data_IF_498021217805
#
_entry.id   IF_498021217805
#
_cell.length_a   1.000
_cell.length_b   1.000
_cell.length_c   1.000
_cell.angle_alpha   90.00
_cell.angle_beta   90.00
_cell.angle_gamma   90.00
#
_symmetry.space_group_name_H-M   'P 1'
#
loop_
_entity.id
_entity.type
_entity.pdbx_description
1 polymer ?
#
# COMPACT_ATOMS: atom_id res chain seq x y z
N UNK A 1 6.79 9.83 11.33
CA UNK A 1 5.06 9.53 11.03
C UNK A 1 4.30 10.41 11.59
N UNK A 2 4.31 10.37 12.79
CA UNK A 2 3.45 11.12 13.47
C UNK A 2 3.06 12.78 13.17
N UNK A 3 3.61 13.87 12.82
CA UNK A 3 4.16 14.85 12.80
C UNK A 3 3.58 14.76 10.80
N UNK A 4 3.61 13.94 10.10
CA UNK A 4 2.76 14.10 8.98
C UNK A 4 1.42 13.68 8.86
N UNK A 5 1.29 12.76 9.97
CA UNK A 5 -0.13 12.33 10.03
C UNK A 5 -1.42 13.58 10.97
N UNK A 6 -0.34 14.44 11.65
CA UNK A 6 -0.84 15.75 12.29
C UNK A 6 -1.26 16.72 10.98
N UNK A 7 0.08 16.90 9.79
CA UNK A 7 0.14 17.70 8.68
C UNK A 7 -0.91 17.44 7.47
N UNK A 8 -1.56 16.22 7.77
CA UNK A 8 -2.67 15.68 6.74
C UNK A 8 -3.86 16.42 7.50
N UNK A 9 -4.00 15.70 8.93
CA UNK A 9 -5.44 16.32 9.53
C UNK A 9 -5.27 17.76 9.40
N UNK A 10 -4.30 18.71 9.36
CA UNK A 10 -4.71 20.16 9.51
C UNK A 10 -4.42 20.76 8.57
N UNK A 11 -4.24 20.08 7.14
CA UNK A 11 -4.26 20.04 5.61
C UNK A 11 -5.67 19.79 5.80
N UNK A 12 -6.65 19.02 6.09
CA UNK A 12 -7.92 18.70 5.18
C UNK A 12 -8.80 19.48 6.10
N UNK A 13 -8.32 20.29 7.35
CA UNK A 13 -9.34 21.07 8.66
C UNK A 13 -9.33 22.65 7.51
N UNK A 14 -8.26 22.53 7.29
CA UNK A 14 -8.12 23.70 6.31
C UNK A 14 -8.68 24.11 5.27
N UNK A 15 -9.07 23.47 4.53
CA UNK A 15 -9.57 23.19 3.09
C UNK A 15 -10.74 21.90 3.10
N UNK A 16 -11.93 22.52 4.25
CA UNK A 16 -13.28 21.58 4.57
C UNK A 16 -14.15 21.20 3.08
N UNK A 17 -13.80 22.79 2.47
CA UNK A 17 -14.76 22.33 1.33
C UNK A 17 -14.29 21.88 0.23
N UNK A 18 -12.97 21.30 0.04
CA UNK A 18 -12.50 20.58 -1.11
C UNK A 18 -12.19 18.67 -0.65
N UNK A 19 -11.32 19.06 1.05
CA UNK A 19 -10.62 17.61 1.52
C UNK A 19 -11.61 17.06 2.19
N UNK A 20 -11.63 15.97 2.67
CA UNK A 20 -12.33 14.99 3.62
C UNK A 20 -12.11 14.42 4.13
N UNK A 21 -11.45 13.98 5.60
CA UNK A 21 -10.54 12.58 5.68
C UNK A 21 -12.05 11.03 5.48
N UNK A 22 -11.29 10.12 4.66
CA UNK A 22 -11.85 8.87 4.30
C UNK A 22 -11.52 7.48 5.40
N UNK A 23 -12.13 7.37 6.27
CA UNK A 23 -11.58 6.08 7.45
C UNK A 23 -12.18 5.17 6.80
N UNK A 24 -13.39 4.95 6.01
CA UNK A 24 -14.33 3.88 5.39
C UNK A 24 -14.45 3.97 3.98
N UNK A 25 -14.68 2.67 3.37
CA UNK A 25 -15.12 2.66 2.20
C UNK A 25 -16.31 3.40 1.83
N UNK A 26 -17.74 3.11 2.73
CA UNK A 26 -18.81 3.87 3.02
C UNK A 26 -18.13 5.98 2.78
N UNK A 27 -17.09 5.92 3.30
CA UNK A 27 -16.83 7.83 3.52
C UNK A 27 -16.10 7.78 2.03
N UNK A 28 -15.22 6.88 1.41
CA UNK A 28 -15.24 7.08 0.58
C UNK A 28 -16.22 8.01 -0.51
N UNK A 29 -17.27 7.08 -0.65
CA UNK A 29 -18.52 7.04 -2.00
C UNK A 29 -19.12 8.41 -1.94
N UNK A 30 -19.64 8.54 0.11
CA UNK A 30 -19.81 9.39 0.45
C UNK A 30 -19.30 11.18 -0.07
N UNK A 31 -17.71 11.41 0.32
CA UNK A 31 -17.20 12.20 0.27
C UNK A 31 -17.31 12.58 -1.26
N UNK A 32 -16.68 11.80 -2.26
CA UNK A 32 -16.94 11.53 -3.40
C UNK A 32 -18.18 12.26 -3.88
N UNK A 33 -19.44 12.15 -3.50
CA UNK A 33 -20.47 12.22 -4.10
C UNK A 33 -20.75 13.48 -3.44
N UNK A 34 -20.73 14.48 -2.58
CA UNK A 34 -20.50 15.83 -2.26
C UNK A 34 -19.52 16.05 -3.00
N UNK A 35 -18.87 16.51 -4.08
CA UNK A 35 -18.10 16.65 -4.92
C UNK A 35 -16.63 17.10 -4.72
N UNK A 36 -16.06 16.65 -2.72
CA UNK A 36 -14.84 16.38 -2.43
C UNK A 36 -14.00 15.46 -2.85
N UNK A 37 -12.47 15.84 -2.41
CA UNK A 37 -11.85 14.44 -2.38
C UNK A 37 -11.57 14.01 -1.40
N UNK A 38 -11.87 12.47 -1.36
CA UNK A 38 -11.62 11.71 -0.44
C UNK A 38 -10.32 11.57 0.42
N UNK A 39 -9.94 11.94 1.34
CA UNK A 39 -8.43 12.30 1.63
C UNK A 39 -7.90 10.74 2.63
N UNK A 40 -7.27 9.54 1.86
CA UNK A 40 -6.72 8.13 3.03
C UNK A 40 -4.89 8.21 3.48
N UNK A 41 -5.22 8.44 4.85
CA UNK A 41 -3.58 8.21 5.11
C UNK A 41 -2.78 6.97 4.78
N UNK A 42 -2.04 7.21 3.86
CA UNK A 42 -1.03 6.00 3.93
C UNK A 42 -0.23 6.31 4.18
N UNK A 43 1.03 4.70 4.90
CA UNK A 43 2.25 4.45 5.67
C UNK A 43 3.35 3.87 4.63
N UNK A 44 4.03 4.93 4.09
CA UNK A 44 4.89 4.07 3.07
C UNK A 44 6.23 3.72 3.46
N UNK A 45 6.38 2.39 3.94
CA UNK A 45 7.32 1.13 4.48
C UNK A 45 6.47 0.92 6.00
N UNK A 46 6.98 -0.32 5.80
CA UNK A 46 6.65 -0.60 7.76
C UNK A 46 7.51 -0.21 8.36
N UNK A 47 8.81 0.27 8.37
CA UNK A 47 9.71 0.86 9.14
C UNK A 47 8.66 1.78 10.56
N UNK A 48 7.76 2.69 9.72
CA UNK A 48 6.94 3.37 10.61
C UNK A 48 6.21 2.67 12.30
N UNK A 49 6.03 1.33 11.85
CA UNK A 49 5.38 0.45 13.13
C UNK A 49 7.13 0.47 13.83
N UNK A 50 8.33 -0.01 13.65
CA UNK A 50 9.37 -0.43 14.53
C UNK A 50 9.16 -2.02 15.13
N UNK A 51 8.87 -2.44 14.18
CA UNK A 51 8.40 -4.00 14.68
C UNK A 51 7.67 -3.84 15.83
N UNK A 52 6.66 -3.38 15.85
CA UNK A 52 5.65 -3.34 16.65
C UNK A 52 4.28 -3.95 16.21
N UNK A 53 3.30 -4.62 16.32
CA UNK A 53 1.72 -4.70 16.39
C UNK A 53 1.23 -3.74 16.84
N UNK A 54 1.67 -3.19 18.31
CA UNK A 54 0.97 -1.76 18.92
C UNK A 54 0.66 -0.65 18.02
N UNK A 55 2.43 -0.41 17.78
CA UNK A 55 2.70 0.53 16.70
C UNK A 55 1.52 0.89 15.59
N UNK A 56 1.58 -0.15 14.63
CA UNK A 56 0.44 -0.23 13.73
C UNK A 56 -0.75 -0.19 13.88
N UNK A 57 -1.35 -1.04 15.35
CA UNK A 57 -2.78 -0.31 15.89
C UNK A 57 -3.11 1.18 16.36
N UNK A 58 -2.19 1.61 17.06
CA UNK A 58 -2.11 2.85 17.03
C UNK A 58 -2.02 3.65 15.80
N UNK A 59 -0.92 3.52 15.14
CA UNK A 59 -1.41 3.95 13.32
C UNK A 59 -2.82 4.11 12.85
N UNK A 60 -3.32 3.06 12.85
CA UNK A 60 -4.28 2.54 12.84
C UNK A 60 -5.65 3.46 13.07
N UNK A 61 -5.36 3.67 14.26
CA UNK A 61 -6.33 4.51 15.17
C UNK A 61 -6.32 6.23 14.61
N UNK A 62 -5.28 6.70 14.60
CA UNK A 62 -4.71 7.96 13.93
C UNK A 62 -5.48 7.81 12.52
N UNK A 63 -5.77 7.53 12.25
CA UNK A 63 -6.42 7.34 10.66
C UNK A 63 -5.97 6.79 9.59
N UNK A 64 -4.49 6.15 10.07
CA UNK A 64 -3.91 5.18 8.55
C UNK A 64 -4.88 4.04 7.98
N UNK A 65 -4.62 3.84 7.01
CA UNK A 65 -5.56 3.26 5.94
C UNK A 65 -4.94 2.57 5.21
N UNK A 66 -3.89 2.24 4.83
CA UNK A 66 -2.88 1.33 4.24
C UNK A 66 -1.63 2.08 4.69
N UNK A 67 -0.87 0.88 4.44
CA UNK A 67 0.78 0.54 4.81
C UNK A 67 1.40 -0.17 3.99
N UNK A 68 2.10 0.65 2.98
CA UNK A 68 3.44 -0.54 2.15
C UNK A 68 4.25 -0.92 2.58
N UNK A 69 4.58 -2.53 2.75
CA UNK A 69 4.98 -3.31 3.89
C UNK A 69 6.62 -2.72 3.98
N UNK A 70 7.19 -2.26 2.98
CA UNK A 70 8.65 -1.76 3.02
C UNK A 70 8.82 -0.84 1.98
N UNK A 71 9.42 0.17 1.69
CA UNK A 71 10.13 1.40 1.06
C UNK A 71 11.44 0.94 0.43
N UNK A 72 12.83 1.99 0.14
CA UNK A 72 13.50 1.09 -0.84
C UNK A 72 15.13 0.15 -0.07
N UNK A 73 14.21 0.21 1.26
CA UNK A 73 15.17 -0.72 2.16
C UNK A 73 14.29 -2.13 2.98
N UNK A 74 14.69 -3.26 2.74
CA UNK A 74 14.46 -4.44 3.50
C UNK A 74 13.94 -4.10 4.86
N UNK A 75 13.60 -5.03 5.83
CA UNK A 75 13.17 -4.63 7.51
C UNK A 75 13.64 -6.35 7.75
N UNK A 76 13.47 -6.38 9.08
CA UNK A 76 13.84 -7.45 9.45
C UNK A 76 12.74 -9.13 9.38
N UNK A 77 11.72 -7.96 8.66
CA UNK A 77 10.80 -8.82 8.46
C UNK A 77 10.00 -8.83 7.26
N UNK A 78 10.28 -8.51 6.34
CA UNK A 78 9.92 -8.67 4.90
C UNK A 78 11.04 -7.73 4.03
N UNK A 79 11.00 -8.20 2.70
CA UNK A 79 12.55 -7.94 1.88
C UNK A 79 11.54 -6.79 0.53
N UNK A 80 12.59 -5.63 0.63
CA UNK A 80 12.33 -5.08 -0.35
C UNK A 80 12.68 -5.35 -1.93
N UNK A 81 11.58 -4.73 -2.93
CA UNK A 81 12.88 -5.01 -4.25
C UNK A 81 13.80 -4.04 -4.80
N UNK A 82 14.15 -3.51 -3.59
CA UNK A 82 15.87 -2.40 -4.12
C UNK A 82 16.58 -2.49 -2.81
N UNK A 83 16.38 -3.65 -2.28
CA UNK A 83 17.97 -4.21 -1.72
C UNK A 83 17.92 -5.20 -1.48
N UNK A 84 19.28 -5.25 -0.78
CA UNK A 84 19.13 -7.36 -0.61
C UNK A 84 18.50 -7.75 -0.02
N UNK A 85 18.32 -8.93 -0.23
CA UNK A 85 17.40 -9.52 0.75
C UNK A 85 17.69 -10.47 1.68
N UNK A 86 17.10 -10.37 2.79
CA UNK A 86 17.30 -10.86 4.48
C UNK A 86 16.63 -12.40 4.98
N UNK A 87 15.38 -11.95 4.26
CA UNK A 87 14.78 -13.23 5.18
C UNK A 87 14.16 -13.88 3.92
N UNK A 88 13.99 -13.63 2.74
CA UNK A 88 13.39 -14.44 1.80
C UNK A 88 11.66 -14.46 1.82
N UNK A 89 11.21 -13.31 1.32
CA UNK A 89 10.08 -12.43 1.03
C UNK A 89 9.59 -12.25 2.99
N UNK A 90 8.58 -12.51 3.12
CA UNK A 90 8.25 -12.17 4.81
C UNK A 90 9.15 -13.62 5.78
N UNK A 91 9.20 -12.50 6.78
CA UNK A 91 9.05 -13.72 8.53
C UNK A 91 7.91 -13.44 9.04
N UNK A 92 8.19 -14.82 9.42
CA UNK A 92 6.61 -15.05 10.61
C UNK A 92 6.26 -13.63 11.31
N UNK A 93 6.83 -13.35 11.50
CA UNK A 93 6.54 -11.35 12.34
C UNK A 93 5.75 -10.58 10.94
N UNK A 94 6.52 -10.74 9.40
CA UNK A 94 5.70 -10.25 8.51
C UNK A 94 4.50 -10.51 8.23
N UNK A 95 4.38 -12.22 8.46
CA UNK A 95 2.91 -12.83 7.96
C UNK A 95 1.94 -12.36 8.97
N UNK A 96 2.42 -12.06 10.62
CA UNK A 96 1.44 -11.62 11.79
C UNK A 96 1.09 -10.07 11.65
N UNK A 97 1.90 -9.43 10.80
CA UNK A 97 1.58 -7.82 10.32
C UNK A 97 0.85 -8.05 9.05
N UNK A 98 0.87 -8.61 8.02
CA UNK A 98 -0.34 -8.72 7.38
C UNK A 98 -1.36 -9.07 7.85
N UNK A 99 -1.71 -10.57 8.53
CA UNK A 99 -2.65 -10.67 9.26
C UNK A 99 -3.43 -9.72 10.06
N UNK A 100 -2.63 -8.51 10.78
CA UNK A 100 -3.43 -7.91 11.74
C UNK A 100 -4.14 -6.54 10.86
N UNK A 101 -2.81 -6.16 9.99
CA UNK A 101 -3.82 -5.06 8.92
C UNK A 101 -4.87 -5.68 8.32
N UNK A 102 -5.16 -6.73 8.07
CA UNK A 102 -6.74 -7.85 7.66
C UNK A 102 -7.57 -6.92 9.05
N UNK A 103 -6.90 -7.94 10.02
CA UNK A 103 -7.89 -7.89 11.00
C UNK A 103 -8.94 -6.26 11.39
N UNK A 104 -8.21 -5.59 11.47
CA UNK A 104 -8.06 -3.63 11.64
C UNK A 104 -8.86 -3.35 10.46
N UNK A 105 -8.86 -3.51 9.43
CA UNK A 105 -9.25 -3.65 8.09
C UNK A 105 -8.33 -2.76 7.34
N UNK A 106 -7.23 -2.36 7.27
CA UNK A 106 -6.35 -1.82 6.94
C UNK A 106 -5.45 -1.84 5.50
N UNK A 107 -5.84 -1.67 4.73
CA UNK A 107 -5.22 -2.13 3.06
C UNK A 107 -3.75 -2.70 3.83
N UNK A 108 -3.23 -3.63 2.88
CA UNK A 108 -1.78 -4.32 2.13
C UNK A 108 -1.53 -3.86 1.20
N UNK A 109 -0.44 -2.62 0.80
CA UNK A 109 0.25 -2.28 -0.09
C UNK A 109 1.45 -2.81 -0.25
N UNK A 110 1.73 -3.50 -1.60
CA UNK A 110 2.94 -4.60 -1.75
C UNK A 110 3.79 -3.89 -3.11
N UNK A 111 3.51 -2.41 -3.06
CA UNK A 111 4.54 -1.46 -4.20
C UNK A 111 5.97 -1.49 -3.24
N UNK A 112 6.99 -1.64 -3.85
CA UNK A 112 8.04 -1.68 -3.42
C UNK A 112 8.68 -3.26 -2.42
N UNK A 113 7.90 -3.44 -2.03
CA UNK A 113 8.07 -4.69 -1.64
C UNK A 113 8.95 -5.80 -3.13
N UNK A 114 9.77 -7.18 -2.69
CA UNK A 114 10.40 -8.03 -3.23
C UNK A 114 9.47 -8.94 -3.25
N UNK A 115 9.79 -9.67 -5.12
CA UNK A 115 9.05 -10.80 -5.80
C UNK A 115 8.19 -11.68 -4.69
N UNK A 116 9.41 -12.38 -3.57
CA UNK A 116 9.13 -13.06 -2.87
C UNK A 116 8.10 -12.72 -1.53
N UNK A 117 7.85 -11.53 -1.22
CA UNK A 117 7.54 -10.38 -0.40
C UNK A 117 5.98 -10.45 -0.77
N UNK A 118 5.90 -10.30 -2.21
CA UNK A 118 4.48 -10.38 -2.77
C UNK A 118 3.93 -11.67 -2.65
N UNK A 119 3.90 -12.68 -3.14
CA UNK A 119 3.64 -14.17 -3.48
C UNK A 119 3.34 -14.65 -1.63
N UNK A 120 4.24 -14.38 -0.55
CA UNK A 120 3.81 -14.34 0.64
C UNK A 120 2.75 -13.39 1.76
N UNK A 121 2.92 -12.45 1.31
CA UNK A 121 1.55 -11.69 1.26
C UNK A 121 0.61 -11.78 1.11
N UNK A 122 0.16 -12.48 -0.47
CA UNK A 122 -0.79 -12.98 -1.31
C UNK A 122 -1.00 -14.20 -0.81
N UNK A 123 -0.05 -15.14 -0.32
CA UNK A 123 -0.52 -16.69 0.64
C UNK A 123 -1.07 -16.17 1.62
N UNK A 124 -0.98 -15.52 3.04
CA UNK A 124 -1.25 -14.38 4.05
C UNK A 124 -2.72 -14.01 4.16
N UNK A 125 -2.94 -13.47 3.23
CA UNK A 125 -3.83 -12.40 3.17
C UNK A 125 -5.19 -12.93 2.94
N UNK A 126 -6.45 -12.39 3.74
CA UNK A 126 -7.87 -12.71 3.67
C UNK A 126 -8.53 -11.41 2.85
N UNK A 127 -7.68 -10.43 2.72
CA UNK A 127 -8.65 -9.29 1.65
C UNK A 127 -7.91 -8.57 0.84
N UNK A 128 -8.44 -8.16 0.02
CA UNK A 128 -7.54 -7.75 -1.59
C UNK A 128 -6.69 -6.19 -0.85
N UNK A 129 -5.25 -7.07 -2.04
CA UNK A 129 -4.61 -5.90 -1.63
C UNK A 129 -4.18 -4.95 -2.59
N UNK A 130 -3.51 -4.23 -2.21
CA UNK A 130 -3.21 -2.99 -2.81
C UNK A 130 -1.75 -2.93 -3.59
N UNK A 131 -1.06 -2.90 -5.05
CA UNK A 131 -0.19 -2.10 -5.43
C UNK A 131 -0.91 -0.25 -5.26
N UNK A 132 -0.35 0.52 -4.88
CA UNK A 132 -0.52 1.79 -5.05
C UNK A 132 0.47 2.48 -6.06
N UNK A 133 1.43 1.96 -6.42
CA UNK A 133 2.46 2.71 -7.48
C UNK A 133 3.38 1.65 -7.75
N UNK A 134 2.88 0.27 -8.73
CA UNK A 134 3.55 -0.01 -9.26
C UNK A 134 3.36 -0.60 -10.76
N UNK A 135 3.95 -0.19 -11.84
CA UNK A 135 3.83 -0.75 -13.01
C UNK A 135 4.16 -2.26 -13.49
N UNK A 136 3.65 -2.69 -15.00
CA UNK A 136 3.75 -4.51 -14.98
C UNK A 136 5.20 -4.58 -15.30
N UNK A 137 5.64 -5.93 -15.13
CA UNK A 137 7.21 -5.70 -15.52
C UNK A 137 7.38 -6.12 -16.68
N UNK A 138 5.90 -7.10 -17.20
CA UNK A 138 5.89 -7.31 -18.83
C UNK A 138 6.27 -6.57 -19.85
N UNK A 139 6.22 -5.30 -19.37
CA UNK A 139 5.93 -3.64 -20.21
C UNK A 139 7.26 -3.07 -19.58
N UNK A 140 7.86 -2.85 -18.37
CA UNK A 140 9.21 -2.94 -18.41
C UNK A 140 9.46 -3.77 -17.65
N UNK A 141 11.17 -4.08 -17.57
CA UNK A 141 11.96 -5.03 -16.85
C UNK A 141 12.41 -4.34 -15.84
N UNK A 142 11.49 -3.88 -14.60
CA UNK A 142 12.27 -3.03 -13.99
C UNK A 142 11.80 -3.64 -12.53
N UNK A 143 12.85 -3.96 -11.18
CA UNK A 143 12.67 -4.56 -10.16
C UNK A 143 11.40 -4.09 -9.13
N UNK A 144 11.25 -2.97 -9.19
CA UNK A 144 9.94 -2.34 -8.73
C UNK A 144 8.61 -2.90 -9.30
N UNK A 145 8.37 -3.40 -10.58
CA UNK A 145 7.27 -3.77 -11.28
C UNK A 145 7.06 -4.79 -10.88
N UNK A 146 5.41 -5.68 -11.25
CA UNK A 146 4.69 -6.48 -10.59
C UNK A 146 5.11 -7.24 -11.89
N UNK A 147 5.17 -8.90 -11.72
CA UNK A 147 5.22 -9.81 -12.64
C UNK A 147 4.37 -10.49 -12.70
N UNK A 148 3.96 -11.13 -14.19
CA UNK A 148 2.43 -11.32 -14.05
C UNK A 148 1.37 -13.00 -13.30
N UNK A 149 2.63 -13.69 -13.05
CA UNK A 149 2.19 -14.28 -12.08
C UNK A 149 1.47 -13.58 -10.79
N UNK A 150 2.08 -12.60 -10.16
CA UNK A 150 1.51 -11.90 -9.29
C UNK A 150 0.10 -10.72 -9.36
N UNK A 151 0.06 -10.52 -10.82
CA UNK A 151 -1.20 -9.56 -11.22
C UNK A 151 -2.11 -10.98 -11.51
N UNK A 152 -1.85 -12.16 -11.78
CA UNK A 152 -3.10 -13.11 -11.61
C UNK A 152 -3.54 -13.38 -10.47
N UNK A 153 -2.71 -13.27 -9.83
CA UNK A 153 -3.08 -13.85 -8.00
C UNK A 153 -3.92 -12.41 -7.48
N UNK A 154 -3.08 -11.40 -8.02
CA UNK A 154 -3.97 -10.07 -7.20
C UNK A 154 -5.22 -10.35 -7.92
N UNK A 155 -5.49 -10.31 -9.32
CA UNK A 155 -6.79 -10.22 -9.65
C UNK A 155 -7.81 -11.51 -9.17
N UNK A 156 -7.33 -12.57 -8.95
CA UNK A 156 -7.85 -13.58 -7.92
C UNK A 156 -8.52 -12.99 -6.18
N UNK A 157 -7.59 -12.56 -5.94
CA UNK A 157 -7.59 -11.69 -4.19
C UNK A 157 -8.74 -10.58 -4.79
N UNK A 158 -8.92 -9.90 -5.62
CA UNK A 158 -10.24 -8.73 -5.87
C UNK A 158 -9.41 -7.54 -5.02
N UNK A 159 -7.81 -7.71 -5.48
CA UNK A 159 -6.91 -6.60 -5.37
C UNK A 159 -6.84 -5.50 -6.58
N UNK A 160 -6.15 -4.49 -6.52
CA UNK A 160 -6.01 -3.52 -7.52
C UNK A 160 -4.53 -2.79 -7.62
N UNK A 161 -3.63 -3.39 -9.17
CA UNK A 161 -2.72 -2.38 -9.47
C UNK A 161 -2.87 -1.09 -9.56
N UNK A 162 -2.58 0.23 -9.16
CA UNK A 162 -2.42 1.51 -9.35
C UNK A 162 -0.85 2.03 -9.64
N UNK A 163 -0.70 2.62 -11.03
CA UNK A 163 0.65 3.73 -11.15
C UNK A 163 0.44 5.30 -10.81
N UNK A 164 1.31 5.59 -10.29
CA UNK A 164 2.20 6.83 -10.33
C UNK A 164 2.90 7.22 -11.37
N UNK A 165 3.03 8.88 -11.51
CA UNK A 165 3.99 9.67 -12.54
C UNK A 165 5.39 8.97 -11.96
N UNK A 166 5.90 8.40 -10.74
CA UNK A 166 6.88 7.44 -10.74
C UNK A 166 6.68 6.60 -11.58
N UNK A 167 6.10 6.22 -11.93
CA UNK A 167 5.99 4.74 -12.54
C UNK A 167 5.96 4.54 -14.27
N UNK A 168 5.88 5.97 -14.66
CA UNK A 168 6.07 6.39 -15.81
C UNK A 168 6.88 6.42 -16.40
N UNK A 169 8.10 7.08 -15.28
CA UNK A 169 9.23 6.94 -15.75
C UNK A 169 10.23 5.77 -15.37
N UNK A 170 9.43 4.35 -14.69
CA UNK A 170 9.71 3.14 -14.70
C UNK A 170 9.49 3.02 -16.34
N UNK A 171 8.27 3.19 -16.76
CA UNK A 171 7.64 2.61 -18.05
C UNK A 171 7.57 4.08 -19.05
N UNK A 172 8.33 3.74 -20.37
CA UNK A 172 8.75 4.62 -21.35
C UNK A 172 7.22 4.56 -21.91
N UNK A 173 6.33 3.49 -22.47
CA UNK A 173 5.31 3.55 -22.77
C UNK A 173 4.35 4.17 -22.01
N UNK A 174 3.18 5.13 -22.38
CA UNK A 174 2.25 5.84 -22.03
C UNK A 174 1.22 5.17 -21.87
N UNK A 175 0.93 4.19 -20.24
CA UNK A 175 0.09 3.54 -20.20
C UNK A 175 -1.01 4.20 -19.31
N UNK A 176 -1.68 5.12 -19.61
CA UNK A 176 -3.17 5.45 -19.07
C UNK A 176 -3.49 4.90 -18.36
N UNK A 177 -3.67 4.64 -16.30
CA UNK A 177 -4.43 3.93 -15.61
C UNK A 177 -5.38 3.95 -16.10
N UNK A 178 -5.78 2.25 -16.46
CA UNK A 178 -7.22 2.34 -16.76
C UNK A 178 -7.76 1.47 -15.63
N UNK A 179 -8.19 2.22 -14.52
CA UNK A 179 -9.51 1.74 -13.81
C UNK A 179 -10.07 0.24 -14.72
N UNK A 180 -9.53 -0.72 -13.89
CA UNK A 180 -10.10 -1.76 -14.48
C UNK A 180 -11.69 -2.05 -13.23
N UNK A 181 -12.42 -1.34 -13.35
CA UNK A 181 -13.49 -1.86 -12.51
C UNK A 181 -14.25 -3.23 -13.06
#
# INVERSE_FOLDING_TARGET
VMLQIDLVHRLIQKNPDALELALTSSDILRIHKSGKIASLIGMEGGHAIENSLASLRMLYRVGARYMTLTHSKGLLWADSATDDQRVGGLSEFGKEVVREMNRLGMLVDLSHVSVDTMHDALDVTQAPVIFSHSSAYAKTAHKRNVPDDVLLRVKENGGIRSEEHTSELQSPDHLVCRLLL
#
